data_IF_708628656677
#
_entry.id   IF_708628656677
#
_cell.length_a   1.000
_cell.length_b   1.000
_cell.length_c   1.000
_cell.angle_alpha   90.00
_cell.angle_beta   90.00
_cell.angle_gamma   90.00
#
_symmetry.space_group_name_H-M   'P 1'
#
loop_
_entity.id
_entity.type
_entity.pdbx_description
1 polymer ?
#
# COMPACT_ATOMS: atom_id res chain seq x y z
N UNK A 1 -4.20 25.23 -3.27
CA UNK A 1 -4.28 24.69 -4.14
C UNK A 1 -3.27 23.11 -4.11
N UNK A 2 -3.04 22.11 -3.70
CA UNK A 2 -4.31 21.20 -3.94
C UNK A 2 -3.72 20.34 -3.05
N UNK A 3 -4.92 20.10 -1.60
CA UNK A 3 -4.98 18.79 -0.75
C UNK A 3 -4.13 17.48 -1.85
N UNK A 4 -2.87 17.23 -1.23
CA UNK A 4 -2.70 15.63 -1.67
C UNK A 4 -3.75 14.58 -1.40
N UNK A 5 -4.37 13.86 -2.23
CA UNK A 5 -5.23 13.03 -2.35
C UNK A 5 -4.14 11.70 -2.21
N UNK A 6 -4.26 11.15 -0.24
CA UNK A 6 -3.74 10.10 0.05
C UNK A 6 -4.97 9.54 0.86
N UNK A 7 -5.47 8.44 1.39
CA UNK A 7 -5.75 7.15 0.41
C UNK A 7 -6.87 7.38 -0.36
N UNK A 8 -7.25 6.33 -1.02
CA UNK A 8 -8.43 5.68 -1.58
C UNK A 8 -9.41 5.73 -0.89
N UNK A 9 -10.07 6.15 0.51
CA UNK A 9 -10.62 6.45 1.47
C UNK A 9 -11.90 6.35 0.69
N UNK A 10 -13.04 5.07 1.10
CA UNK A 10 -14.61 5.02 1.24
C UNK A 10 -15.08 5.14 2.12
N UNK A 11 -15.80 6.46 2.00
CA UNK A 11 -16.51 6.85 2.84
C UNK A 11 -17.91 5.86 3.47
N UNK A 12 -17.75 5.06 4.43
CA UNK A 12 -18.66 4.36 4.76
C UNK A 12 -20.30 4.77 4.82
N UNK A 13 -20.39 6.22 5.26
CA UNK A 13 -21.80 6.79 5.42
C UNK A 13 -22.05 7.20 4.22
N UNK A 14 -21.86 7.48 2.62
CA UNK A 14 -22.14 7.81 1.58
C UNK A 14 -21.91 7.20 0.97
N UNK A 15 -21.12 5.99 0.74
CA UNK A 15 -20.61 4.71 -0.46
C UNK A 15 -22.10 3.76 -0.31
N UNK A 16 -21.92 3.31 -1.40
CA UNK A 16 -23.11 2.55 -2.05
C UNK A 16 -22.77 1.44 -1.65
N UNK A 17 -23.38 0.09 -1.60
CA UNK A 17 -23.29 -1.31 -1.48
C UNK A 17 -21.69 -1.60 -2.28
N UNK A 18 -22.27 -1.42 -3.24
CA UNK A 18 -21.47 -1.85 -4.86
C UNK A 18 -19.69 -0.88 -4.89
N UNK A 19 -20.13 0.14 -3.80
CA UNK A 19 -18.52 0.58 -3.24
C UNK A 19 -17.73 0.06 -2.43
N UNK A 20 -18.77 -0.35 -1.60
CA UNK A 20 -18.33 -1.22 0.11
C UNK A 20 -17.00 -2.38 -0.25
N UNK A 21 -18.17 -2.80 -1.15
CA UNK A 21 -17.48 -4.39 -1.96
C UNK A 21 -16.14 -3.83 -2.35
N UNK A 22 -15.70 -2.74 -2.61
CA UNK A 22 -14.36 -2.41 -3.05
C UNK A 22 -12.91 -2.59 -1.68
N UNK A 23 -13.56 -2.54 -0.57
CA UNK A 23 -12.88 -2.64 0.49
C UNK A 23 -12.65 -3.90 0.37
N UNK A 24 -10.75 -4.11 1.46
CA UNK A 24 -10.17 -5.27 1.42
C UNK A 24 -11.10 -6.28 2.69
N UNK A 25 -11.59 -7.33 1.67
CA UNK A 25 -12.17 -8.44 2.54
C UNK A 25 -13.76 -7.88 2.41
N UNK A 26 -14.32 -7.03 2.23
CA UNK A 26 -15.92 -6.63 1.89
C UNK A 26 -16.48 -7.55 1.06
N UNK A 27 -17.36 -8.48 1.37
CA UNK A 27 -18.25 -8.92 0.19
C UNK A 27 -19.42 -8.45 -0.08
N UNK A 28 -20.40 -8.50 -0.63
CA UNK A 28 -21.91 -7.97 -1.32
C UNK A 28 -22.67 -8.45 0.38
N UNK A 29 -22.72 -9.29 1.19
CA UNK A 29 -23.50 -9.77 2.15
C UNK A 29 -22.98 -8.95 3.55
N UNK A 30 -21.66 -8.26 3.39
CA UNK A 30 -21.28 -7.83 4.19
C UNK A 30 -21.00 -6.02 4.22
N UNK A 31 -21.16 -5.77 2.61
CA UNK A 31 -21.58 -4.46 2.56
C UNK A 31 -22.86 -3.98 2.57
N UNK A 32 -23.63 -4.98 1.80
CA UNK A 32 -25.48 -4.95 2.40
C UNK A 32 -25.62 -4.69 3.98
N UNK A 33 -24.98 -5.57 4.63
CA UNK A 33 -24.77 -5.30 6.32
C UNK A 33 -24.43 -3.93 6.84
N UNK A 34 -23.21 -3.45 6.05
CA UNK A 34 -22.84 -1.60 6.68
C UNK A 34 -24.44 -0.89 6.70
N UNK A 35 -24.53 -0.48 4.98
CA UNK A 35 -25.39 -0.07 4.46
C UNK A 35 -26.62 -0.13 5.43
N UNK A 36 -27.45 -1.25 5.86
CA UNK A 36 -28.44 -1.45 6.56
C UNK A 36 -28.09 -1.02 8.23
N UNK A 37 -26.97 -1.20 8.64
CA UNK A 37 -26.87 -1.09 10.13
C UNK A 37 -26.74 0.90 9.66
N UNK A 38 -26.16 1.49 8.91
CA UNK A 38 -26.68 2.87 9.02
C UNK A 38 -28.13 3.55 8.89
N UNK A 39 -29.09 2.92 7.84
CA UNK A 39 -29.97 3.12 8.07
C UNK A 39 -31.01 3.06 9.17
N UNK A 40 -30.31 1.59 10.15
CA UNK A 40 -31.30 1.49 11.15
C UNK A 40 -30.92 2.01 12.31
N UNK A 41 -29.39 2.25 12.33
CA UNK A 41 -28.56 3.13 13.50
C UNK A 41 -28.35 4.29 13.56
N UNK A 42 -28.49 5.03 12.45
CA UNK A 42 -28.16 6.79 11.61
C UNK A 42 -26.61 6.47 11.20
N UNK A 43 -25.88 7.51 10.94
CA UNK A 43 -24.92 7.24 10.33
C UNK A 43 -23.48 7.24 11.47
N UNK A 44 -22.47 6.39 10.87
CA UNK A 44 -21.37 6.17 12.06
C UNK A 44 -20.76 7.63 12.23
N UNK A 45 -20.25 7.05 13.63
CA UNK A 45 -19.69 8.82 14.15
C UNK A 45 -17.87 8.63 14.02
N UNK A 46 -17.70 7.32 14.42
CA UNK A 46 -16.43 6.88 14.64
C UNK A 46 -16.49 5.54 13.45
N UNK A 47 -14.86 5.60 13.02
CA UNK A 47 -14.49 4.81 12.33
C UNK A 47 -14.73 3.34 13.23
N UNK A 48 -14.66 2.75 14.30
CA UNK A 48 -14.70 2.17 15.29
C UNK A 48 -16.10 1.76 15.84
N UNK A 49 -17.23 2.30 15.48
CA UNK A 49 -18.42 2.17 15.13
C UNK A 49 -18.52 0.92 14.00
N UNK A 50 -18.23 0.76 13.23
CA UNK A 50 -18.20 -0.33 12.31
C UNK A 50 -17.94 -1.69 12.90
N UNK A 51 -17.13 -2.13 14.17
CA UNK A 51 -17.23 -2.78 15.19
C UNK A 51 -18.76 -3.27 15.87
N UNK A 52 -20.03 -2.62 15.38
CA UNK A 52 -21.49 -2.84 16.12
C UNK A 52 -21.96 -3.65 14.77
N UNK A 53 -21.79 -3.78 13.53
CA UNK A 53 -21.87 -4.51 12.75
C UNK A 53 -21.58 -6.02 12.76
N UNK A 54 -22.91 -6.54 12.33
CA UNK A 54 -22.70 -7.85 12.76
C UNK A 54 -21.79 -8.48 11.11
N UNK A 55 -21.03 -9.37 11.92
CA UNK A 55 -19.66 -10.07 10.48
C UNK A 55 -18.64 -9.25 10.21
N UNK A 56 -18.36 -7.96 11.31
CA UNK A 56 -17.71 -7.40 11.10
C UNK A 56 -16.52 -7.47 12.52
N UNK A 57 -15.39 -8.82 12.62
CA UNK A 57 -15.00 -8.92 13.71
C UNK A 57 -13.85 -7.72 13.39
N UNK A 58 -12.59 -8.38 14.45
CA UNK A 58 -11.55 -7.32 14.46
C UNK A 58 -10.37 -7.48 13.69
N UNK A 59 -10.31 -8.97 12.90
CA UNK A 59 -9.52 -9.31 12.01
C UNK A 59 -9.99 -7.97 10.30
N UNK A 60 -11.60 -8.39 10.18
CA UNK A 60 -12.09 -7.83 9.33
C UNK A 60 -12.06 -6.49 9.39
N UNK A 61 -11.88 -5.89 10.80
CA UNK A 61 -12.24 -4.09 10.53
C UNK A 61 -10.83 -4.24 10.39
N UNK A 62 -9.53 -4.76 11.07
CA UNK A 62 -8.21 -4.38 10.72
C UNK A 62 -7.98 -4.58 9.22
N UNK A 63 -8.43 -5.27 8.16
CA UNK A 63 -8.23 -5.33 7.10
C UNK A 63 -8.93 -4.14 5.99
N UNK A 64 -9.88 -3.80 6.57
CA UNK A 64 -10.98 -2.44 5.62
C UNK A 64 -10.18 -1.11 6.13
N UNK A 65 -9.87 -1.08 7.72
CA UNK A 65 -9.71 0.35 8.12
C UNK A 65 -8.13 0.25 9.03
N UNK A 66 -7.29 -0.72 8.88
CA UNK A 66 -5.85 -0.58 9.11
C UNK A 66 -6.15 -0.52 10.81
N UNK A 67 -6.82 -0.45 11.57
CA UNK A 67 -7.04 -0.46 12.82
C UNK A 67 -6.91 -1.24 13.65
N UNK A 68 -6.68 -1.09 14.87
CA UNK A 68 -6.76 -2.40 15.84
C UNK A 68 -8.09 -2.50 16.44
N UNK A 69 -9.34 -3.09 16.82
CA UNK A 69 -10.08 -2.90 18.01
C UNK A 69 -9.34 -3.47 19.48
N UNK A 70 -8.34 -4.24 19.25
CA UNK A 70 -7.48 -4.56 21.01
C UNK A 70 -6.52 -3.10 20.63
N UNK A 71 -6.01 -3.60 22.44
CA UNK A 71 -4.35 -2.77 22.73
C UNK A 71 -3.47 -3.20 21.86
N UNK A 72 -3.74 -4.23 21.07
CA UNK A 72 -2.17 -4.76 20.49
C UNK A 72 -1.87 -4.42 18.81
N UNK A 73 -0.67 -3.37 18.83
CA UNK A 73 -0.11 -3.01 17.69
C UNK A 73 -0.96 -2.14 16.90
N UNK A 74 -0.91 -0.97 16.51
CA UNK A 74 -1.87 -0.56 15.35
C UNK A 74 -0.37 -1.00 14.12
N UNK A 75 -0.85 -0.97 13.04
CA UNK A 75 -0.05 -1.77 11.70
C UNK A 75 0.68 -0.70 11.32
N UNK A 76 0.52 0.70 11.64
CA UNK A 76 1.31 1.51 11.74
C UNK A 76 2.90 1.26 12.65
N UNK A 77 2.45 0.69 13.64
CA UNK A 77 3.72 0.43 14.28
C UNK A 77 4.56 -0.73 14.16
N UNK A 78 4.02 -1.61 13.02
CA UNK A 78 3.87 -2.78 12.49
C UNK A 78 5.30 -1.91 11.35
N UNK A 79 4.89 -0.91 10.24
CA UNK A 79 5.74 -0.51 9.50
C UNK A 79 6.24 0.46 10.28
N UNK A 80 6.33 0.70 11.23
CA UNK A 80 7.60 1.86 12.05
C UNK A 80 8.69 0.66 12.40
N UNK A 81 8.52 -0.50 12.93
CA UNK A 81 9.57 -1.55 13.50
C UNK A 81 9.86 -1.59 12.28
N UNK A 82 9.17 -2.27 11.49
CA UNK A 82 10.05 -2.99 9.97
C UNK A 82 10.66 -2.19 9.55
N UNK A 83 10.10 -0.53 9.72
CA UNK A 83 11.35 0.44 8.26
C UNK A 83 11.92 0.86 9.42
N UNK A 84 12.35 1.24 10.51
CA UNK A 84 12.52 1.67 11.65
C UNK A 84 12.69 3.61 11.14
N UNK A 85 11.08 4.01 11.21
CA UNK A 85 10.46 5.30 11.01
C UNK A 85 10.07 5.65 11.94
N UNK A 86 10.81 6.57 12.59
CA UNK A 86 10.53 7.74 13.57
C UNK A 86 10.01 8.70 13.25
N UNK A 87 9.18 8.81 14.12
CA UNK A 87 7.94 10.03 14.43
C UNK A 87 8.35 11.28 14.05
N UNK A 88 9.01 11.67 12.76
CA UNK A 88 9.18 13.35 12.23
C UNK A 88 8.15 13.97 11.05
N UNK A 89 8.04 15.03 11.12
CA UNK A 89 7.44 15.44 10.31
C UNK A 89 6.84 15.89 8.87
N UNK A 90 7.65 14.66 7.72
CA UNK A 90 7.90 14.54 6.57
C UNK A 90 6.20 13.25 6.17
N UNK A 91 5.93 14.02 4.85
CA UNK A 91 4.68 12.61 4.38
C UNK A 91 5.10 11.63 4.53
N UNK A 92 3.94 10.71 5.41
CA UNK A 92 4.68 9.37 5.46
C UNK A 92 5.45 8.04 4.17
N UNK A 93 5.03 8.82 3.47
CA UNK A 93 5.64 8.08 2.19
C UNK A 93 6.80 8.10 2.16
N UNK A 94 7.17 9.49 1.81
CA UNK A 94 8.92 9.56 2.00
C UNK A 94 9.60 9.14 2.61
N UNK A 95 8.78 8.93 4.06
CA UNK A 95 9.67 8.27 4.89
C UNK A 95 10.07 6.88 4.77
N UNK A 96 8.96 6.38 4.28
CA UNK A 96 8.65 4.87 3.82
C UNK A 96 9.54 4.39 2.77
N UNK A 97 9.82 5.51 1.69
CA UNK A 97 10.00 5.29 0.34
C UNK A 97 11.94 5.40 1.26
N UNK A 98 12.62 6.41 1.94
CA UNK A 98 13.58 6.36 2.56
C UNK A 98 13.72 4.83 3.38
N UNK A 99 13.38 4.38 4.20
CA UNK A 99 13.50 3.35 4.84
C UNK A 99 13.65 2.13 4.07
N UNK A 100 12.89 1.94 2.68
CA UNK A 100 12.82 1.27 1.70
C UNK A 100 14.30 1.19 0.94
N UNK A 101 14.46 2.46 0.67
CA UNK A 101 16.13 2.51 0.12
C UNK A 101 17.27 2.23 1.09
N UNK A 102 17.16 2.32 2.33
CA UNK A 102 17.84 1.72 3.44
C UNK A 102 18.05 0.22 3.38
N UNK A 103 16.68 -0.26 3.80
CA UNK A 103 16.72 -1.77 3.47
C UNK A 103 17.66 -2.21 2.53
N UNK A 104 17.38 -2.61 1.34
CA UNK A 104 18.17 -3.09 0.32
C UNK A 104 19.55 -2.14 -0.10
N UNK A 105 20.20 -1.54 0.27
CA UNK A 105 21.63 -0.40 -0.20
C UNK A 105 21.17 0.00 -1.39
N UNK A 106 20.04 0.59 -1.80
CA UNK A 106 19.77 1.59 -3.00
C UNK A 106 20.03 2.77 -2.74
N UNK A 107 20.33 3.53 -4.12
CA UNK A 107 20.74 4.99 -4.21
C UNK A 107 19.52 5.85 -4.29
N UNK A 108 18.21 5.53 -4.58
CA UNK A 108 16.78 6.10 -4.89
C UNK A 108 16.13 4.98 -5.01
N UNK A 109 14.66 5.65 -4.82
CA UNK A 109 13.47 5.04 -5.03
C UNK A 109 12.26 5.65 -5.49
N UNK A 110 11.79 5.39 -6.56
CA UNK A 110 10.12 5.85 -6.76
C UNK A 110 8.84 5.15 -6.72
N UNK A 111 8.29 5.26 -5.82
CA UNK A 111 6.75 4.70 -5.20
C UNK A 111 6.05 5.39 -6.31
N UNK A 112 5.23 4.44 -6.59
CA UNK A 112 4.14 4.77 -8.14
C UNK A 112 3.30 3.72 -8.11
N UNK A 113 1.96 4.29 -8.42
CA UNK A 113 0.54 3.50 -9.10
C UNK A 113 0.90 2.53 -10.03
N UNK A 114 -0.22 1.96 -10.40
CA UNK A 114 -0.66 0.55 -11.43
C UNK A 114 -0.79 1.93 -12.67
N UNK A 115 -0.99 3.23 -12.56
CA UNK A 115 -1.42 3.88 -13.59
C UNK A 115 0.54 4.48 -14.08
N UNK A 116 1.43 4.62 -12.97
CA UNK A 116 2.47 4.97 -13.39
C UNK A 116 2.71 6.38 -12.73
N UNK A 117 1.22 6.78 -12.06
CA UNK A 117 1.79 7.48 -10.90
C UNK A 117 2.76 7.64 -9.92
N UNK A 118 3.90 8.90 -9.85
CA UNK A 118 4.68 9.11 -8.83
C UNK A 118 3.80 9.64 -7.73
N UNK A 119 4.00 8.59 -6.28
CA UNK A 119 3.59 8.90 -5.02
C UNK A 119 4.36 9.32 -4.28
N UNK A 120 6.12 8.84 -4.47
CA UNK A 120 7.14 9.46 -3.51
C UNK A 120 8.62 9.03 -4.18
N UNK A 121 9.05 10.53 -4.47
CA UNK A 121 10.58 9.76 -4.83
C UNK A 121 11.76 10.22 -3.78
N UNK A 122 13.07 9.49 -3.62
CA UNK A 122 13.92 9.68 -2.80
C UNK A 122 15.00 9.45 -3.41
N UNK A 123 16.19 10.18 -2.92
CA UNK A 123 17.85 9.72 -3.19
C UNK A 123 17.92 10.46 -4.90
N UNK A 124 18.91 9.77 -5.59
CA UNK A 124 18.95 9.89 -6.78
C UNK A 124 18.22 10.00 -7.82
N UNK A 125 16.40 9.51 -7.28
CA UNK A 125 15.43 9.53 -7.87
C UNK A 125 14.38 10.67 -8.16
N UNK A 126 14.94 11.83 -7.53
CA UNK A 126 13.96 12.81 -6.87
C UNK A 126 13.87 13.70 -8.28
N UNK A 127 14.52 13.85 -9.25
CA UNK A 127 14.65 14.56 -10.25
C UNK A 127 13.85 13.94 -11.53
N UNK A 128 14.29 12.59 -11.57
CA UNK A 128 14.21 11.52 -12.96
C UNK A 128 13.04 10.61 -12.18
N UNK A 129 12.22 10.25 -11.11
CA UNK A 129 11.84 9.34 -10.69
C UNK A 129 10.30 8.69 -11.69
N UNK A 130 9.71 10.00 -12.18
CA UNK A 130 8.62 10.11 -13.13
C UNK A 130 8.37 9.26 -14.47
N UNK A 131 9.95 9.37 -15.03
CA UNK A 131 10.51 8.66 -16.10
C UNK A 131 10.36 7.12 -15.18
N UNK A 132 10.89 6.59 -14.35
CA UNK A 132 11.05 4.96 -13.77
C UNK A 132 9.77 4.70 -13.13
N UNK A 133 8.69 5.69 -12.77
CA UNK A 133 7.36 5.70 -12.34
C UNK A 133 6.55 4.73 -13.99
N UNK A 134 6.36 5.87 -14.52
CA UNK A 134 6.19 5.85 -15.85
C UNK A 134 6.27 3.85 -16.92
N UNK A 135 7.83 3.63 -16.43
CA UNK A 135 8.13 2.85 -17.43
C UNK A 135 7.92 1.22 -15.88
N UNK A 136 8.30 1.65 -15.08
CA UNK A 136 8.60 0.38 -14.23
C UNK A 136 7.47 -0.24 -13.99
N UNK A 137 5.96 0.63 -13.52
CA UNK A 137 4.63 0.18 -13.66
C UNK A 137 3.96 -1.01 -14.71
N UNK A 138 4.12 -0.32 -15.88
CA UNK A 138 3.75 -1.01 -16.88
C UNK A 138 4.68 -2.15 -17.69
N UNK A 139 5.86 -2.03 -17.46
CA UNK A 139 7.19 -2.87 -17.36
C UNK A 139 6.50 -3.96 -16.64
N UNK A 140 6.32 -4.01 -15.19
CA UNK A 140 6.56 -5.19 -14.27
C UNK A 140 5.46 -5.97 -14.60
N UNK A 141 3.73 -5.01 -14.84
CA UNK A 141 2.40 -5.55 -14.59
C UNK A 141 2.61 -6.43 -15.83
N UNK A 142 3.18 -5.82 -17.02
CA UNK A 142 2.73 -6.70 -18.38
C UNK A 142 3.56 -8.23 -18.15
N UNK A 143 5.34 -7.93 -17.32
CA UNK A 143 5.73 -9.40 -17.23
C UNK A 143 5.79 -9.75 -16.62
N UNK A 144 4.97 -9.35 -14.99
CA UNK A 144 4.44 -10.50 -14.07
C UNK A 144 3.04 -11.42 -14.84
N UNK A 145 2.42 -11.00 -15.25
CA UNK A 145 1.38 -11.75 -16.16
C UNK A 145 1.84 -13.02 -17.16
N UNK A 146 2.66 -12.44 -17.86
CA UNK A 146 3.76 -13.39 -18.60
C UNK A 146 4.30 -15.25 -17.45
N UNK A 147 5.53 -13.82 -16.32
CA UNK A 147 5.69 -14.80 -15.95
C UNK A 147 4.93 -15.78 -14.82
N UNK A 148 3.91 -15.53 -14.69
CA UNK A 148 2.79 -16.31 -14.26
C UNK A 148 2.68 -17.73 -14.50
N UNK A 149 2.69 -17.68 -16.19
CA UNK A 149 2.75 -19.06 -16.99
C UNK A 149 3.42 -19.86 -16.71
N UNK A 150 5.26 -19.51 -16.16
CA UNK A 150 6.43 -20.21 -15.98
C UNK A 150 6.79 -20.77 -14.29
N UNK A 151 5.90 -20.07 -13.64
CA UNK A 151 6.60 -19.60 -12.30
C UNK A 151 5.70 -20.02 -11.32
N UNK A 152 5.90 -20.95 -10.35
CA UNK A 152 4.80 -21.49 -9.60
C UNK A 152 4.43 -20.98 -8.78
N UNK A 153 5.24 -19.50 -8.26
CA UNK A 153 4.73 -18.58 -7.50
C UNK A 153 4.57 -17.16 -7.81
N UNK A 154 4.03 -16.00 -7.48
CA UNK A 154 3.69 -14.80 -7.75
C UNK A 154 5.26 -14.07 -7.95
N UNK A 155 5.32 -13.86 -9.23
CA UNK A 155 6.82 -13.10 -9.69
C UNK A 155 6.41 -11.37 -8.87
N UNK A 156 6.73 -11.21 -7.82
CA UNK A 156 6.04 -10.05 -6.90
C UNK A 156 7.94 -8.79 -6.63
N UNK A 157 8.49 -9.82 -7.19
CA UNK A 157 10.12 -8.46 -7.61
C UNK A 157 10.89 -9.09 -8.54
N UNK A 158 11.22 -8.25 -9.06
CA UNK A 158 12.15 -8.50 -10.65
C UNK A 158 13.77 -7.88 -10.46
N UNK A 159 14.50 -8.13 -10.58
CA UNK A 159 15.75 -7.40 -10.48
C UNK A 159 16.32 -7.36 -12.05
N UNK A 160 16.86 -5.68 -12.24
CA UNK A 160 17.72 -5.82 -13.61
C UNK A 160 18.85 -5.99 -13.44
N UNK A 161 19.78 -6.43 -13.68
CA UNK A 161 21.31 -6.10 -13.26
C UNK A 161 21.85 -5.46 -14.52
N UNK A 162 21.79 -5.60 -15.71
CA UNK A 162 22.01 -5.46 -17.21
C UNK A 162 21.65 -3.82 -16.96
N UNK A 163 21.30 -3.06 -16.04
CA UNK A 163 21.21 -1.55 -16.29
C UNK A 163 22.22 -0.68 -15.07
N UNK A 164 22.71 0.25 -15.43
CA UNK A 164 23.61 1.13 -14.61
C UNK A 164 22.84 2.28 -14.23
N UNK A 165 22.19 2.29 -13.08
CA UNK A 165 22.72 1.41 -11.90
C UNK A 165 21.68 0.32 -12.19
N UNK A 166 21.62 -1.26 -11.29
CA UNK A 166 20.64 -1.91 -11.36
C UNK A 166 19.60 -1.61 -10.85
N UNK A 167 18.30 -2.20 -11.64
CA UNK A 167 16.80 -1.93 -10.90
C UNK A 167 16.46 -2.92 -10.03
N UNK A 168 16.05 -2.80 -8.85
CA UNK A 168 14.87 -3.53 -8.41
C UNK A 168 13.66 -3.16 -8.74
N UNK A 169 12.69 -4.20 -9.17
CA UNK A 169 11.11 -3.80 -9.42
C UNK A 169 10.23 -4.69 -8.40
N UNK A 170 9.63 -3.94 -7.68
CA UNK A 170 9.08 -4.67 -6.60
C UNK A 170 7.42 -4.42 -6.51
N UNK A 171 6.80 -5.15 -6.56
CA UNK A 171 4.95 -5.23 -6.89
C UNK A 171 4.31 -5.29 -5.83
N UNK A 172 3.65 -4.95 -4.97
CA UNK A 172 2.27 -5.31 -4.35
C UNK A 172 1.19 -4.15 -4.43
N UNK A 173 -0.02 -5.38 -4.57
CA UNK A 173 -1.47 -4.92 -4.74
C UNK A 173 -1.28 -3.87 -6.51
N UNK A 174 -1.27 -2.39 -6.02
CA UNK A 174 -1.66 -1.66 -7.03
C UNK A 174 -0.71 -0.62 -6.95
N UNK A 175 0.35 -1.08 -6.14
CA UNK A 175 1.72 0.10 -5.73
C UNK A 175 3.01 -0.73 -6.70
N UNK A 176 3.40 -0.23 -6.96
CA UNK A 176 5.12 -0.36 -7.39
C UNK A 176 6.09 0.42 -6.99
N UNK A 177 6.77 -0.17 -6.16
CA UNK A 177 8.76 0.52 -6.09
C UNK A 177 9.64 -0.07 -7.24
N UNK A 178 9.91 1.03 -7.63
CA UNK A 178 11.13 1.09 -8.41
C UNK A 178 12.13 1.79 -7.94
N UNK A 179 13.60 1.04 -7.34
CA UNK A 179 14.46 1.14 -6.50
C UNK A 179 15.64 1.35 -7.88
N UNK A 180 16.98 2.18 -7.71
CA UNK A 180 17.88 2.02 -8.54
C UNK A 180 18.87 1.58 -7.42
N UNK A 181 19.61 0.23 -7.57
CA UNK A 181 20.57 -0.26 -6.82
C UNK A 181 22.20 0.02 -6.71
N UNK A 182 23.15 0.07 -6.00
CA UNK A 182 24.26 0.24 -5.84
C UNK A 182 24.65 -1.37 -6.56
N UNK A 183 24.12 -2.38 -6.19
CA UNK A 183 24.78 -3.70 -7.07
C UNK A 183 23.54 -4.46 -7.46
N UNK A 184 23.92 -5.25 -8.13
CA UNK A 184 23.16 -6.34 -8.92
C UNK A 184 22.53 -6.94 -7.91
N UNK A 185 23.21 -7.57 -6.56
CA UNK A 185 22.59 -8.37 -5.60
C UNK A 185 21.93 -7.98 -4.22
N UNK A 186 21.03 -8.07 -4.14
CA UNK A 186 20.14 -7.88 -2.92
C UNK A 186 20.07 -9.40 -1.66
N UNK A 187 20.22 -9.62 -0.52
CA UNK A 187 20.65 -10.41 -0.13
C UNK A 187 18.85 -10.94 -0.08
N UNK A 188 18.97 -12.68 0.50
CA UNK A 188 16.99 -12.56 0.46
C UNK A 188 16.54 -12.45 1.20
N UNK A 189 16.89 -11.99 2.70
CA UNK A 189 16.95 -12.07 3.65
C UNK A 189 16.07 -10.33 3.68
N UNK A 190 16.82 -9.44 3.74
CA UNK A 190 16.67 -8.05 3.43
C UNK A 190 15.43 -7.80 2.28
N UNK A 191 15.65 -9.02 0.87
CA UNK A 191 14.32 -8.76 -0.11
C UNK A 191 13.53 -9.33 0.70
N UNK A 192 13.11 -10.34 1.63
CA UNK A 192 11.79 -11.16 2.13
C UNK A 192 11.14 -9.50 3.21
N UNK A 193 12.27 -8.76 3.56
CA UNK A 193 11.91 -7.81 4.77
C UNK A 193 10.78 -6.76 4.20
N UNK A 194 11.62 -6.27 2.86
CA UNK A 194 11.40 -4.93 1.75
C UNK A 194 9.89 -5.60 1.44
N UNK A 195 10.21 -6.91 0.85
CA UNK A 195 8.31 -7.39 0.28
C UNK A 195 7.30 -7.03 1.70
N UNK A 196 7.98 -7.60 2.93
CA UNK A 196 7.25 -7.53 4.26
C UNK A 196 6.26 -5.93 3.99
N UNK A 197 7.11 -4.88 4.17
CA UNK A 197 7.05 -3.57 4.17
C UNK A 197 6.37 -3.15 2.77
N UNK A 198 6.58 -3.72 1.92
CA UNK A 198 5.47 -2.90 0.64
C UNK A 198 4.32 -4.04 0.47
N UNK A 199 3.79 -4.45 1.55
CA UNK A 199 3.12 -5.41 1.49
C UNK A 199 1.98 -4.74 2.47
N UNK A 200 2.13 -3.81 3.64
CA UNK A 200 1.82 -2.98 4.52
C UNK A 200 1.49 -1.25 3.52
N UNK A 201 2.71 -1.06 2.68
CA UNK A 201 2.51 0.25 1.88
C UNK A 201 1.41 0.10 0.92
N UNK A 202 1.77 -1.03 0.41
CA UNK A 202 0.17 -1.55 -0.45
C UNK A 202 -0.67 -0.95 0.05
N UNK A 203 -0.77 -2.01 1.34
CA UNK A 203 -2.66 -1.53 2.35
C UNK A 203 -2.56 -0.33 2.74
N UNK A 204 -1.46 0.49 3.66
CA UNK A 204 -1.35 1.86 2.72
C UNK A 204 -2.09 2.78 1.99
N UNK A 205 -1.51 2.38 0.41
CA UNK A 205 -2.48 3.09 -0.49
C UNK A 205 -3.50 2.83 -1.19
N UNK A 206 -3.88 1.64 -0.53
CA UNK A 206 -5.06 0.92 -1.04
C UNK A 206 -6.45 1.65 -0.54
N UNK A 207 -7.71 0.65 -1.15
CA UNK A 207 -8.63 1.60 -0.32
C UNK A 207 -9.19 0.82 0.91
N UNK A 208 -9.78 2.19 1.71
CA UNK A 208 -9.77 1.72 3.21
C UNK A 208 -10.85 2.35 3.50
N UNK A 209 -12.03 1.74 4.88
CA UNK A 209 -12.85 2.78 5.43
C UNK A 209 -12.41 3.79 5.86
N UNK A 210 -13.17 4.98 5.70
CA UNK A 210 -13.07 6.10 6.54
C UNK A 210 -14.57 6.29 6.75
N UNK A 211 -14.37 7.04 7.74
CA UNK A 211 -15.86 8.14 8.15
C UNK A 211 -15.45 9.54 8.13
N UNK A 212 -15.76 10.45 7.11
CA UNK A 212 -15.44 11.66 7.06
C UNK A 212 -16.67 12.66 7.27
N UNK A 213 -16.32 13.72 8.13
CA UNK A 213 -16.97 14.42 8.52
C UNK A 213 -17.47 15.47 7.84
N UNK A 214 -18.34 15.89 7.20
CA UNK A 214 -19.51 16.41 6.83
C UNK A 214 -19.97 17.67 7.65
#
# INVERSE_FOLDING_TARGET
MSLERAPRGVDVNSATAAELVALPGVGVTRAEGIVRWREENGPFTSIYDLASVPRIGPSLFRKMTGLSLTAGGCRHEKLDSLLAVGAEDGALLKRLAVALVTQVGAVGCVLTDRQGLSLAKVGDMQENGDRYAALGSRYFLRTKRHLQQFVAQDADCLIIPGCAPPLLLLCAEDVVVVMALKTSHVPARRLAQVRKAMAEVAWLLGRRAVVLKY
#
